data_IF_749753603099
#
_entry.id   IF_749753603099
#
_cell.length_a   1.000
_cell.length_b   1.000
_cell.length_c   1.000
_cell.angle_alpha   90.00
_cell.angle_beta   90.00
_cell.angle_gamma   90.00
#
_symmetry.space_group_name_H-M   'P 1'
#
loop_
_entity.id
_entity.type
_entity.pdbx_description
1 polymer ?
#
# COMPACT_ATOMS: atom_id res chain seq x y z
N UNK A 1 2.63 -17.41 -8.74
CA UNK A 1 1.76 -18.01 -8.13
C UNK A 1 1.06 -19.10 -8.72
N UNK A 2 0.93 -18.99 -10.26
CA UNK A 2 0.59 -20.30 -10.97
C UNK A 2 1.10 -21.78 -10.67
N UNK A 3 2.45 -21.80 -11.04
CA UNK A 3 2.97 -22.94 -10.76
C UNK A 3 3.03 -23.23 -9.15
N UNK A 4 2.43 -22.64 -8.12
CA UNK A 4 2.38 -22.91 -6.53
C UNK A 4 0.81 -23.66 -7.00
N UNK A 5 -0.24 -22.87 -7.31
CA UNK A 5 -1.63 -23.35 -7.29
C UNK A 5 -1.90 -24.48 -8.03
N UNK A 6 -1.40 -24.27 -9.34
CA UNK A 6 -1.43 -25.56 -9.99
C UNK A 6 -3.46 -25.88 -10.44
N UNK A 7 -4.12 -24.48 -10.70
CA UNK A 7 -5.23 -24.22 -10.54
C UNK A 7 -5.49 -23.85 -11.82
N UNK A 8 -6.88 -25.39 -12.22
CA UNK A 8 -7.37 -24.89 -13.87
C UNK A 8 -9.04 -24.46 -14.44
N UNK A 9 -9.37 -23.90 -15.21
CA UNK A 9 -11.13 -23.38 -15.53
C UNK A 9 -11.48 -22.59 -14.64
N UNK A 10 -12.53 -22.55 -14.32
CA UNK A 10 -13.00 -21.82 -13.23
C UNK A 10 -12.09 -21.13 -12.05
N UNK A 11 -11.34 -21.90 -11.41
CA UNK A 11 -10.60 -22.06 -10.37
C UNK A 11 -9.32 -20.93 -10.29
N UNK A 12 -8.91 -20.48 -11.71
CA UNK A 12 -8.47 -20.01 -12.32
C UNK A 12 -8.53 -18.34 -12.25
N UNK A 13 -9.93 -18.40 -12.85
CA UNK A 13 -10.77 -17.07 -13.07
C UNK A 13 -10.82 -16.42 -11.14
N UNK A 14 -11.17 -17.14 -10.17
CA UNK A 14 -11.38 -17.31 -9.01
C UNK A 14 -9.86 -16.79 -8.41
N UNK A 15 -8.40 -17.28 -8.81
CA UNK A 15 -7.75 -17.44 -7.96
C UNK A 15 -7.11 -15.84 -8.70
N UNK A 16 -7.14 -16.01 -9.98
CA UNK A 16 -6.45 -14.19 -10.14
C UNK A 16 -7.07 -13.11 -9.79
N UNK A 17 -8.72 -13.18 -9.52
CA UNK A 17 -9.20 -12.08 -8.72
C UNK A 17 -9.06 -12.10 -7.02
N UNK A 18 -8.45 -13.20 -6.46
CA UNK A 18 -7.92 -13.12 -4.75
C UNK A 18 -6.43 -12.79 -5.10
N UNK A 19 -5.73 -13.10 -6.25
CA UNK A 19 -4.78 -12.60 -6.21
C UNK A 19 -3.91 -11.28 -5.06
N UNK A 20 -3.47 -10.88 -4.30
CA UNK A 20 -3.17 -9.72 -4.01
C UNK A 20 -1.90 -9.98 -3.27
N UNK A 21 -1.56 -9.00 -2.71
CA UNK A 21 0.11 -8.67 -1.99
C UNK A 21 -0.09 -9.98 -0.39
N UNK A 22 -1.18 -9.72 -0.14
CA UNK A 22 -1.16 -9.91 1.04
C UNK A 22 -1.24 -11.74 1.04
N UNK A 23 -2.74 -12.27 0.33
CA UNK A 23 -2.27 -13.42 -0.18
C UNK A 23 -1.02 -14.14 -0.73
N UNK A 24 -0.40 -13.53 -1.35
CA UNK A 24 0.59 -13.93 -1.79
C UNK A 24 1.94 -14.41 -1.14
N UNK A 25 1.92 -13.01 0.26
CA UNK A 25 2.97 -12.97 0.92
C UNK A 25 2.95 -14.33 2.02
N UNK A 26 1.31 -14.34 2.59
CA UNK A 26 1.31 -15.57 3.01
C UNK A 26 1.48 -16.48 2.51
N UNK A 27 0.95 -16.69 1.21
CA UNK A 27 1.67 -18.34 0.97
C UNK A 27 2.88 -19.01 0.65
N UNK A 28 3.56 -17.53 0.58
CA UNK A 28 5.40 -17.38 0.07
C UNK A 28 5.73 -17.78 1.81
N UNK A 29 5.10 -17.25 3.03
CA UNK A 29 5.70 -17.61 4.49
C UNK A 29 5.35 -19.12 4.56
N UNK A 30 4.59 -19.59 3.87
CA UNK A 30 4.40 -21.14 4.15
C UNK A 30 5.29 -22.20 3.60
N UNK A 31 6.50 -21.49 2.22
CA UNK A 31 7.30 -22.13 1.69
C UNK A 31 7.97 -23.52 2.30
N UNK A 32 8.36 -23.47 3.69
CA UNK A 32 9.10 -24.27 4.45
C UNK A 32 8.21 -25.59 4.75
N UNK A 33 6.48 -25.18 4.68
CA UNK A 33 5.45 -26.37 4.88
C UNK A 33 5.30 -27.24 3.74
N UNK A 34 5.75 -26.67 2.64
CA UNK A 34 4.99 -27.15 1.27
C UNK A 34 4.23 -26.70 0.34
N UNK A 35 4.06 -27.18 -0.54
CA UNK A 35 3.08 -26.56 -1.52
C UNK A 35 1.63 -26.47 -1.45
N UNK A 36 1.21 -27.69 -0.33
CA UNK A 36 -0.57 -27.56 -0.22
C UNK A 36 -0.59 -26.36 0.90
N UNK A 37 0.68 -25.98 2.17
CA UNK A 37 0.49 -24.72 3.30
C UNK A 37 0.43 -23.52 2.17
N UNK A 38 1.28 -23.45 1.38
CA UNK A 38 0.88 -22.39 0.23
C UNK A 38 0.11 -21.73 -0.33
N UNK A 39 -0.41 -23.40 -0.57
CA UNK A 39 -2.04 -23.18 -1.42
C UNK A 39 -3.10 -22.30 -0.36
N UNK A 40 -3.26 -23.65 0.72
CA UNK A 40 -4.26 -22.96 1.80
C UNK A 40 -4.07 -21.30 2.18
N UNK A 41 -2.50 -21.32 2.60
CA UNK A 41 -2.52 -19.88 2.94
C UNK A 41 -2.74 -18.81 1.63
N UNK A 42 -2.80 -19.04 0.49
CA UNK A 42 -3.07 -18.03 -0.46
C UNK A 42 -5.07 -18.26 -0.36
N UNK A 43 -5.09 -18.89 -0.54
CA UNK A 43 -7.15 -19.28 -0.46
C UNK A 43 -7.46 -19.01 0.73
N UNK A 44 -7.13 -19.17 2.26
CA UNK A 44 -7.44 -18.40 3.33
C UNK A 44 -7.31 -17.19 3.62
N UNK A 45 -6.11 -16.68 2.86
CA UNK A 45 -5.72 -15.21 3.15
C UNK A 45 -6.59 -14.58 2.09
N UNK A 46 -6.62 -15.09 0.93
CA UNK A 46 -7.39 -14.02 -0.24
C UNK A 46 -9.12 -13.77 -0.03
N UNK A 47 -9.47 -15.29 0.58
CA UNK A 47 -10.69 -15.09 0.60
C UNK A 47 -11.12 -14.20 2.22
N UNK A 48 -10.50 -14.44 3.06
CA UNK A 48 -10.19 -13.71 4.53
C UNK A 48 -10.66 -12.48 3.91
N UNK A 49 -9.69 -12.03 3.45
CA UNK A 49 -9.50 -10.37 2.46
C UNK A 49 -11.00 -9.91 2.26
N UNK A 50 -11.06 -10.63 1.08
CA UNK A 50 -12.34 -10.33 0.38
C UNK A 50 -13.36 -10.01 1.22
N UNK A 51 -13.73 -11.34 2.32
CA UNK A 51 -15.01 -11.21 3.16
C UNK A 51 -15.18 -9.77 3.79
N UNK A 52 -13.96 -9.69 4.71
CA UNK A 52 -14.01 -8.84 5.24
C UNK A 52 -14.04 -7.72 4.80
N UNK A 53 -13.28 -7.08 3.97
CA UNK A 53 -12.94 -5.98 3.07
C UNK A 53 -14.98 -5.90 2.81
N UNK A 54 -15.58 -6.35 2.12
CA UNK A 54 -16.96 -6.03 1.93
C UNK A 54 -17.92 -5.68 2.81
N UNK A 55 -17.49 -6.64 4.01
CA UNK A 55 -18.59 -6.53 5.30
C UNK A 55 -18.32 -5.36 6.00
N UNK A 56 -16.80 -4.84 6.52
CA UNK A 56 -16.10 -3.81 6.56
C UNK A 56 -16.93 -2.56 5.86
N UNK A 57 -16.40 -2.93 4.65
CA UNK A 57 -17.38 -1.53 3.64
C UNK A 57 -18.64 -1.24 3.49
N UNK A 58 -19.63 -2.38 3.64
CA UNK A 58 -20.64 -2.29 4.08
C UNK A 58 -21.09 -1.58 5.33
N UNK A 59 -20.42 -1.93 6.83
CA UNK A 59 -20.28 -1.48 7.68
C UNK A 59 -20.05 -0.09 7.89
N UNK A 60 -19.04 0.24 7.05
CA UNK A 60 -18.42 1.94 7.46
C UNK A 60 -19.42 2.08 6.59
N UNK A 61 -20.16 2.26 5.71
CA UNK A 61 -21.39 2.45 4.59
C UNK A 61 -22.39 2.90 5.62
N UNK A 62 -22.84 2.60 6.27
CA UNK A 62 -23.98 2.67 7.40
C UNK A 62 -23.35 3.20 8.30
N UNK A 63 -22.20 2.96 9.20
CA UNK A 63 -21.85 3.94 9.99
C UNK A 63 -21.47 5.34 9.45
N UNK A 64 -20.80 5.60 8.61
CA UNK A 64 -21.02 6.94 7.88
C UNK A 64 -22.43 7.92 7.71
N UNK A 65 -23.66 6.69 7.06
CA UNK A 65 -24.90 7.44 7.27
C UNK A 65 -25.43 7.60 8.21
N UNK A 66 -25.08 6.98 9.54
CA UNK A 66 -25.33 7.10 10.67
C UNK A 66 -24.99 8.34 11.80
N UNK A 67 -23.46 8.65 11.40
CA UNK A 67 -22.28 9.53 11.65
C UNK A 67 -22.32 10.62 11.27
N UNK A 68 -22.92 11.94 11.16
CA UNK A 68 -23.66 12.95 10.44
C UNK A 68 -22.10 13.32 9.77
N UNK A 69 -21.04 14.23 10.48
CA UNK A 69 -19.93 14.88 9.48
C UNK A 69 -18.40 13.88 9.96
N UNK A 70 -18.43 13.43 9.27
CA UNK A 70 -16.89 12.61 9.23
C UNK A 70 -15.68 13.09 9.71
N UNK A 71 -15.40 14.47 8.97
CA UNK A 71 -14.89 15.50 9.25
C UNK A 71 -14.61 15.47 11.23
N UNK A 72 -15.40 15.67 11.74
CA UNK A 72 -15.63 16.22 12.75
C UNK A 72 -15.21 14.88 14.06
N UNK A 73 -14.55 13.52 13.33
CA UNK A 73 -14.23 12.76 14.22
C UNK A 73 -12.53 12.50 13.32
N UNK A 74 -12.15 13.54 12.53
CA UNK A 74 -10.80 13.19 12.25
C UNK A 74 -10.32 11.58 11.44
N UNK A 75 -12.13 10.91 10.89
CA UNK A 75 -12.02 10.45 9.88
C UNK A 75 -10.58 10.82 8.36
N UNK A 76 -10.95 11.70 7.99
CA UNK A 76 -10.21 12.18 6.63
C UNK A 76 -8.42 11.82 7.03
N UNK A 77 -7.93 12.43 8.14
CA UNK A 77 -6.52 12.06 8.64
C UNK A 77 -6.11 10.67 8.86
N UNK A 78 -7.07 9.87 9.20
CA UNK A 78 -6.81 8.51 9.50
C UNK A 78 -5.70 8.17 8.43
N UNK A 79 -6.26 7.92 7.24
CA UNK A 79 -5.44 6.79 6.24
C UNK A 79 -4.41 7.64 5.75
N UNK A 80 -3.73 8.93 5.56
CA UNK A 80 -2.39 9.54 5.82
C UNK A 80 -1.71 9.34 7.25
N UNK A 81 -1.97 9.36 8.33
CA UNK A 81 -1.55 8.78 9.56
C UNK A 81 -1.46 7.30 9.70
N UNK A 82 -1.89 6.11 9.12
CA UNK A 82 -1.56 5.05 8.86
C UNK A 82 0.04 4.80 7.57
N UNK A 83 -0.34 5.65 7.01
CA UNK A 83 0.70 5.48 5.52
C UNK A 83 2.08 6.52 6.49
N UNK A 84 2.03 6.99 6.86
CA UNK A 84 3.12 7.79 7.81
C UNK A 84 3.78 7.26 9.05
N UNK A 85 2.94 6.25 9.16
CA UNK A 85 3.55 5.20 10.10
C UNK A 85 3.94 3.99 9.14
N UNK A 86 3.70 3.59 8.49
CA UNK A 86 4.30 2.56 7.42
C UNK A 86 5.65 3.43 7.03
N UNK A 87 5.97 4.51 6.44
CA UNK A 87 7.25 5.33 6.07
C UNK A 87 8.09 5.64 7.08
N UNK A 88 7.94 5.82 8.80
CA UNK A 88 8.48 6.49 9.49
C UNK A 88 9.69 5.29 9.53
N UNK A 89 9.28 3.94 9.53
CA UNK A 89 10.49 3.12 9.92
C UNK A 89 11.63 2.81 8.93
N UNK A 90 11.15 3.40 7.54
CA UNK A 90 12.02 3.58 6.63
C UNK A 90 12.72 4.96 6.36
N UNK A 91 12.78 5.61 7.42
CA UNK A 91 13.38 7.02 6.91
C UNK A 91 14.75 7.07 8.08
N UNK A 92 16.14 6.21 7.54
CA UNK A 92 16.63 5.50 8.37
C UNK A 92 17.82 6.72 8.22
N UNK A 93 18.44 7.45 7.10
CA UNK A 93 19.47 8.54 6.96
C UNK A 93 19.08 9.64 6.83
N UNK A 94 19.92 10.66 7.46
CA UNK A 94 19.66 12.41 7.19
C UNK A 94 19.04 12.39 5.93
N UNK A 95 19.71 11.89 4.77
CA UNK A 95 19.03 12.31 3.31
C UNK A 95 17.94 11.80 3.35
N UNK A 96 17.66 10.53 3.76
CA UNK A 96 16.23 10.39 3.78
C UNK A 96 14.91 11.07 4.37
N UNK A 97 15.82 12.08 5.42
CA UNK A 97 14.60 12.80 5.92
C UNK A 97 14.67 14.09 5.59
N UNK A 98 16.03 14.71 5.01
CA UNK A 98 15.76 15.77 4.19
C UNK A 98 14.72 15.60 3.13
N UNK A 99 15.05 14.84 2.36
CA UNK A 99 14.13 14.28 1.06
C UNK A 99 12.32 14.18 1.63
N UNK A 100 12.05 13.56 2.38
CA UNK A 100 10.87 13.85 3.10
C UNK A 100 10.65 14.93 3.97
N UNK A 101 11.37 15.75 4.24
CA UNK A 101 11.04 17.18 4.61
C UNK A 101 10.97 18.14 3.38
N UNK A 102 11.93 17.95 2.07
CA UNK A 102 11.45 18.64 0.73
C UNK A 102 9.92 18.41 0.30
N UNK A 103 9.59 17.01 0.09
CA UNK A 103 8.79 16.62 0.13
C UNK A 103 7.24 17.26 0.09
N UNK A 104 7.20 17.43 1.76
CA UNK A 104 6.47 17.89 2.75
C UNK A 104 6.51 19.46 2.20
N UNK A 105 7.60 19.89 2.00
CA UNK A 105 7.77 21.63 1.46
C UNK A 105 6.94 21.60 0.08
N UNK A 106 6.45 21.06 -0.75
CA UNK A 106 6.84 21.12 -1.92
C UNK A 106 4.97 20.92 -1.82
N UNK A 107 5.31 19.72 -1.54
CA UNK A 107 3.18 18.97 -1.34
C UNK A 107 2.71 20.21 -0.75
N UNK A 108 2.63 20.97 0.55
CA UNK A 108 2.44 22.17 0.87
C UNK A 108 2.28 23.87 -0.08
N UNK A 109 3.63 23.59 -0.71
CA UNK A 109 3.33 24.94 -1.95
C UNK A 109 2.46 24.77 -2.83
N UNK A 110 2.29 23.58 -3.61
CA UNK A 110 1.47 23.12 -4.60
C UNK A 110 -0.15 23.13 -4.31
N UNK A 111 -0.33 22.95 -2.87
CA UNK A 111 -1.76 22.19 -2.31
C UNK A 111 -2.61 23.67 -2.87
N UNK A 112 -2.53 24.75 -2.51
CA UNK A 112 -3.16 26.13 -3.08
C UNK A 112 -3.62 26.15 -4.35
N UNK A 113 -2.33 25.79 -5.26
CA UNK A 113 -2.35 26.14 -6.74
C UNK A 113 -2.69 25.28 -7.59
N UNK A 114 -2.88 23.91 -7.33
CA UNK A 114 -3.18 22.71 -8.14
C UNK A 114 -4.15 21.41 -7.76
N UNK A 115 -4.76 21.17 -8.72
CA UNK A 115 -5.91 20.15 -8.38
C UNK A 115 -5.40 18.87 -7.42
N UNK A 116 -6.25 18.32 -7.15
CA UNK A 116 -5.76 17.42 -5.77
C UNK A 116 -5.54 16.17 -6.63
N UNK A 117 -4.43 15.91 -6.05
CA UNK A 117 -3.32 14.57 -6.55
C UNK A 117 -2.05 14.95 -7.40
N UNK A 118 -2.12 16.28 -7.68
CA UNK A 118 -1.15 16.62 -8.77
C UNK A 118 0.34 17.16 -7.61
N UNK A 119 -0.21 17.54 -6.03
CA UNK A 119 1.14 17.76 -5.22
C UNK A 119 2.09 16.33 -5.28
N UNK A 120 0.91 15.23 -4.78
CA UNK A 120 1.57 13.66 -4.66
C UNK A 120 2.46 13.06 -5.54
N UNK A 121 1.78 13.65 -7.10
CA UNK A 121 2.77 12.67 -8.58
C UNK A 121 3.88 13.97 -7.98
N UNK A 122 3.98 15.09 -7.87
CA UNK A 122 5.06 16.07 -7.86
C UNK A 122 6.70 15.34 -7.03
N UNK A 123 5.55 15.23 -5.59
CA UNK A 123 6.79 14.90 -4.85
C UNK A 123 7.36 13.61 -4.63
N UNK A 124 6.96 12.57 -5.97
CA UNK A 124 7.05 11.19 -6.01
C UNK A 124 8.22 12.01 -7.46
N UNK A 125 8.37 12.65 -8.14
CA UNK A 125 8.89 13.07 -8.76
C UNK A 125 10.25 14.05 -8.16
N UNK A 126 10.26 14.64 -7.30
CA UNK A 126 11.27 14.92 -6.64
C UNK A 126 11.66 13.73 -6.07
N UNK A 127 11.48 12.93 -5.17
CA UNK A 127 11.96 11.93 -4.75
C UNK A 127 13.21 10.81 -6.14
N UNK A 128 11.94 10.44 -7.01
CA UNK A 128 13.03 10.09 -8.10
C UNK A 128 14.18 10.59 -8.53
N UNK A 129 14.35 12.37 -8.65
CA UNK A 129 15.32 13.12 -9.26
C UNK A 129 16.28 13.00 -8.29
N UNK A 130 15.60 12.97 -6.91
CA UNK A 130 17.01 12.99 -5.84
C UNK A 130 17.16 11.46 -5.29
N UNK A 131 16.70 10.64 -5.90
CA UNK A 131 17.51 9.39 -5.68
C UNK A 131 18.06 8.75 -6.99
N UNK A 132 18.01 9.53 -8.05
CA UNK A 132 18.47 9.48 -9.28
C UNK A 132 20.14 9.46 -9.40
N UNK A 133 20.24 11.27 -8.71
CA UNK A 133 21.45 11.79 -8.46
C UNK A 133 22.50 11.03 -7.13
N UNK A 134 21.84 9.94 -6.07
CA UNK A 134 22.29 9.22 -5.71
C UNK A 134 23.48 8.08 -5.76
N UNK A 135 23.09 7.97 -7.13
CA UNK A 135 23.90 6.48 -7.73
C UNK A 135 25.14 6.88 -8.76
N UNK A 136 25.17 8.65 -8.79
CA UNK A 136 25.80 9.07 -9.79
C UNK A 136 27.47 9.67 -9.01
N UNK A 137 27.46 8.96 -7.86
CA UNK A 137 28.55 9.55 -6.69
C UNK A 137 29.19 8.37 -6.17
N UNK A 138 28.87 7.36 -6.66
CA UNK A 138 29.65 5.69 -5.40
C UNK A 138 30.26 4.99 -7.03
N UNK A 139 30.47 5.57 -8.42
CA UNK A 139 31.07 5.02 -9.23
C UNK A 139 32.75 5.09 -9.29
N UNK A 140 33.18 6.32 -8.76
CA UNK A 140 34.34 7.09 -8.93
C UNK A 140 35.00 6.80 -7.58
N UNK A 141 35.40 5.17 -7.13
CA UNK A 141 36.37 5.16 -5.92
C UNK A 141 36.67 3.77 -6.46
#
# INVERSE_FOLDING_TARGET
MAPILKVRGLKRIVASHITIDESTGVALSQEPRGDHAMQAGFWFTGFGVFIFWNLFTLAGAFGAQAMGNPAAWGLDAAVPAAFLGLVWPRLLTISDRAIALAAVALAIALTPISPAGLPVIATAGLAILMGLNRKSVTDDE
#
